data_IF_760916429177
#
_entry.id   IF_760916429177
#
_cell.length_a   1.000
_cell.length_b   1.000
_cell.length_c   1.000
_cell.angle_alpha   90.00
_cell.angle_beta   90.00
_cell.angle_gamma   90.00
#
_symmetry.space_group_name_H-M   'P 1'
#
loop_
_entity.id
_entity.type
_entity.pdbx_description
1 polymer ?
#
# COMPACT_ATOMS: atom_id res chain seq x y z
N UNK A 1 -15.56 13.16 -35.16
CA UNK A 1 -14.60 11.95 -34.93
C UNK A 1 -15.61 10.95 -34.03
N UNK A 2 -14.96 9.38 -34.67
CA UNK A 2 -16.09 8.69 -34.21
C UNK A 2 -16.13 8.41 -32.82
N UNK A 3 -17.78 7.93 -32.38
CA UNK A 3 -18.32 7.81 -31.07
C UNK A 3 -17.28 6.88 -30.24
N UNK A 4 -16.55 5.70 -31.09
CA UNK A 4 -15.92 4.54 -30.26
C UNK A 4 -14.25 5.27 -30.03
N UNK A 5 -13.93 6.52 -31.13
CA UNK A 5 -12.69 7.32 -30.66
C UNK A 5 -12.82 8.05 -29.12
N UNK A 6 -13.95 8.27 -29.14
CA UNK A 6 -13.77 9.47 -28.27
C UNK A 6 -14.16 8.40 -26.88
N UNK A 7 -14.86 7.63 -27.34
CA UNK A 7 -15.11 6.54 -25.96
C UNK A 7 -13.53 6.01 -25.08
N UNK A 8 -12.36 5.54 -26.11
CA UNK A 8 -11.72 4.88 -26.24
C UNK A 8 -10.73 6.16 -24.79
N UNK A 9 -10.23 7.23 -25.94
CA UNK A 9 -9.64 8.69 -25.62
C UNK A 9 -10.35 8.84 -24.28
N UNK A 10 -11.39 9.03 -23.60
CA UNK A 10 -11.88 9.39 -22.42
C UNK A 10 -11.53 8.05 -21.25
N UNK A 11 -11.70 6.86 -21.59
CA UNK A 11 -11.08 5.81 -20.62
C UNK A 11 -9.79 5.69 -20.63
N UNK A 12 -8.49 6.33 -21.46
CA UNK A 12 -7.42 6.33 -21.10
C UNK A 12 -7.53 7.88 -20.03
N UNK A 13 -7.73 8.50 -20.52
CA UNK A 13 -7.82 10.00 -19.95
C UNK A 13 -7.74 9.49 -18.31
N UNK A 14 -8.90 9.21 -18.18
CA UNK A 14 -9.51 8.81 -16.72
C UNK A 14 -8.67 7.90 -16.23
N UNK A 15 -8.31 6.72 -17.37
CA UNK A 15 -7.07 5.82 -16.44
C UNK A 15 -5.50 6.10 -16.01
N UNK A 16 -4.93 7.64 -17.07
CA UNK A 16 -4.19 8.23 -16.74
C UNK A 16 -4.62 9.11 -15.30
N UNK A 17 -5.56 9.78 -15.54
CA UNK A 17 -5.65 10.87 -13.93
C UNK A 17 -5.92 9.51 -12.80
N UNK A 18 -6.23 8.77 -12.90
CA UNK A 18 -6.04 7.79 -11.74
C UNK A 18 -4.85 7.06 -10.62
N UNK A 19 -3.86 6.68 -11.93
CA UNK A 19 -2.14 7.00 -11.80
C UNK A 19 -1.49 7.58 -10.54
N UNK A 20 -1.51 8.83 -10.82
CA UNK A 20 -0.85 9.41 -9.61
C UNK A 20 -1.38 9.36 -8.13
N UNK A 21 -2.70 9.54 -8.08
CA UNK A 21 -3.80 9.04 -6.90
C UNK A 21 -3.36 8.04 -6.37
N UNK A 22 -3.33 7.11 -7.08
CA UNK A 22 -2.95 5.33 -6.73
C UNK A 22 -1.42 5.25 -6.11
N UNK A 23 -0.28 6.29 -6.74
CA UNK A 23 0.90 6.25 -6.68
C UNK A 23 1.13 6.43 -5.16
N UNK A 24 0.42 7.57 -4.71
CA UNK A 24 0.24 8.46 -3.48
C UNK A 24 -0.60 7.46 -2.38
N UNK A 25 -1.53 7.14 -2.63
CA UNK A 25 -2.67 6.38 -1.85
C UNK A 25 -2.00 4.94 -1.15
N UNK A 26 -1.21 4.62 -2.04
CA UNK A 26 -0.98 3.19 -2.09
C UNK A 26 0.13 3.50 -0.90
N UNK A 27 0.26 2.92 0.38
CA UNK A 27 1.13 2.55 1.74
C UNK A 27 2.64 2.00 1.37
N UNK A 28 3.37 2.44 1.62
CA UNK A 28 4.53 1.22 1.30
C UNK A 28 4.66 -0.07 1.68
N UNK A 29 5.76 -0.89 0.97
CA UNK A 29 5.13 -2.30 1.46
C UNK A 29 5.53 -2.55 2.65
N UNK A 30 5.88 -1.95 3.48
CA UNK A 30 5.93 -2.33 4.89
C UNK A 30 4.72 -2.28 5.78
N UNK A 31 3.47 -2.06 4.95
CA UNK A 31 2.17 -1.96 5.25
C UNK A 31 0.89 -2.71 4.72
N UNK A 32 0.26 -3.83 5.23
CA UNK A 32 -0.86 -4.25 4.64
C UNK A 32 -2.14 -3.73 4.96
N UNK A 33 -2.59 -2.87 3.95
CA UNK A 33 -4.03 -2.93 4.52
C UNK A 33 -5.44 -3.27 4.30
N UNK A 34 -5.86 -3.66 5.32
CA UNK A 34 -6.95 -4.61 4.91
C UNK A 34 -7.86 -4.52 5.23
N UNK A 35 -8.90 -3.38 4.90
CA UNK A 35 -10.32 -3.12 5.73
C UNK A 35 -11.61 -3.88 5.86
N UNK A 36 -12.01 -4.26 6.88
CA UNK A 36 -13.43 -5.16 7.04
C UNK A 36 -14.35 -4.54 8.05
N UNK A 37 -15.33 -4.76 6.86
CA UNK A 37 -16.33 -3.93 7.47
C UNK A 37 -17.40 -5.10 7.66
N UNK A 38 -18.08 -4.60 9.38
CA UNK A 38 -19.53 -5.55 9.75
C UNK A 38 -20.11 -4.85 9.95
N UNK A 39 -21.62 -5.13 10.05
CA UNK A 39 -22.50 -4.72 10.16
C UNK A 39 -23.54 -5.77 10.96
N UNK A 40 -24.29 -5.20 12.26
CA UNK A 40 -25.04 -6.09 12.73
C UNK A 40 -26.64 -5.48 13.25
N UNK A 41 -27.52 -5.85 13.27
CA UNK A 41 -29.06 -5.38 13.92
C UNK A 41 -30.22 -5.79 13.21
N UNK A 42 -31.12 -5.58 13.79
CA UNK A 42 -32.26 -6.16 13.30
C UNK A 42 -33.48 -5.19 12.87
N UNK A 43 -33.52 -3.97 13.93
CA UNK A 43 -34.13 -3.26 14.10
C UNK A 43 -33.09 -1.80 13.80
N UNK A 44 -32.36 -1.58 14.51
CA UNK A 44 -31.30 -1.04 14.54
C UNK A 44 -29.78 -1.38 14.21
N UNK A 45 -29.59 -0.84 13.07
CA UNK A 45 -28.32 -1.09 12.57
C UNK A 45 -26.80 -0.42 13.04
N UNK A 46 -25.97 -0.97 13.46
CA UNK A 46 -24.90 -0.35 13.82
C UNK A 46 -23.45 -0.97 12.88
N UNK A 47 -23.10 -0.56 12.13
CA UNK A 47 -21.51 -0.43 11.20
C UNK A 47 -20.27 -0.06 11.77
N UNK A 48 -19.35 -1.19 11.48
CA UNK A 48 -18.12 -0.44 11.55
C UNK A 48 -17.19 -1.35 10.52
N UNK A 49 -16.21 -0.37 10.22
CA UNK A 49 -15.09 -0.83 9.42
C UNK A 49 -13.48 -0.58 10.27
N UNK A 50 -12.56 -1.22 10.53
CA UNK A 50 -11.13 -1.95 10.63
C UNK A 50 -10.32 -1.97 9.72
N UNK A 51 -9.47 -1.59 9.69
CA UNK A 51 -8.16 -2.00 9.10
C UNK A 51 -7.30 -3.37 10.42
N UNK A 52 -7.44 -4.33 9.77
CA UNK A 52 -6.62 -5.96 10.07
C UNK A 52 -4.96 -5.50 10.28
N UNK A 53 -4.82 -4.61 9.76
CA UNK A 53 -2.95 -4.45 9.22
C UNK A 53 -2.77 -3.75 10.62
N UNK A 54 -3.38 -2.62 10.90
CA UNK A 54 -3.50 -2.19 12.12
C UNK A 54 -3.39 -2.48 13.63
N UNK A 55 -4.34 -4.10 13.39
CA UNK A 55 -4.68 -4.69 14.77
C UNK A 55 -3.26 -5.65 14.82
N UNK A 56 -3.06 -6.43 12.85
CA UNK A 56 -1.70 -7.13 13.33
C UNK A 56 -0.61 -6.57 13.85
N UNK A 57 0.07 -5.67 13.47
CA UNK A 57 1.01 -4.58 13.66
C UNK A 57 1.05 -4.35 15.49
N UNK A 58 0.15 -5.01 16.32
CA UNK A 58 0.39 -4.20 17.48
C UNK A 58 0.99 -5.85 18.25
N UNK A 59 1.00 -6.97 17.31
CA UNK A 59 1.54 -8.34 17.96
C UNK A 59 2.77 -8.51 16.76
N UNK A 60 3.33 -7.73 15.79
CA UNK A 60 4.01 -7.76 15.19
C UNK A 60 5.76 -7.77 16.17
N UNK A 61 6.81 -8.92 16.40
CA UNK A 61 7.61 -8.22 16.92
C UNK A 61 8.28 -6.79 16.58
N UNK A 62 9.01 -5.82 17.44
CA UNK A 62 10.02 -5.45 17.19
C UNK A 62 11.13 -5.19 15.90
N UNK A 63 11.12 -4.40 14.81
CA UNK A 63 12.31 -4.62 13.99
C UNK A 63 13.80 -4.82 14.46
N UNK A 64 14.21 -4.31 15.43
CA UNK A 64 15.18 -4.90 16.47
C UNK A 64 15.43 -6.05 16.36
N UNK A 65 14.45 -7.66 16.53
CA UNK A 65 14.29 -8.67 16.59
C UNK A 65 14.68 -9.53 15.45
N UNK A 66 14.31 -8.89 14.58
CA UNK A 66 14.31 -9.63 12.87
C UNK A 66 15.52 -9.97 12.56
N UNK A 67 15.62 -10.82 12.14
CA UNK A 67 16.92 -11.41 11.30
C UNK A 67 17.21 -10.38 10.29
N UNK A 68 18.73 -10.14 10.30
CA UNK A 68 19.24 -9.00 9.22
C UNK A 68 18.92 -9.53 8.10
N UNK A 69 18.71 -8.50 7.06
CA UNK A 69 18.28 -9.13 5.43
C UNK A 69 19.99 -8.64 4.87
N UNK A 70 20.11 -9.10 3.75
CA UNK A 70 20.90 -9.17 3.01
C UNK A 70 21.54 -7.79 2.58
N UNK A 71 20.22 -7.12 2.50
CA UNK A 71 20.51 -5.21 1.92
C UNK A 71 21.71 -4.79 3.61
N UNK A 72 21.02 -5.47 4.59
CA UNK A 72 21.65 -4.96 5.64
C UNK A 72 22.77 -4.96 6.17
N UNK A 73 23.43 -5.48 5.07
CA UNK A 73 24.93 -6.11 5.61
C UNK A 73 25.61 -4.93 5.17
N UNK A 74 25.85 -4.24 5.68
CA UNK A 74 26.94 -2.90 5.52
C UNK A 74 28.70 -3.27 5.21
N UNK A 75 28.51 -4.64 5.57
CA UNK A 75 30.19 -5.20 5.76
C UNK A 75 30.55 -5.11 4.54
N UNK A 76 30.07 -4.75 3.09
CA UNK A 76 30.91 -4.15 2.03
C UNK A 76 32.00 -3.20 2.69
N UNK A 77 33.45 -2.97 2.46
CA UNK A 77 34.33 -1.99 2.60
C UNK A 77 34.13 -0.96 1.96
N UNK A 78 34.35 0.26 2.20
CA UNK A 78 34.43 1.24 1.53
C UNK A 78 35.29 1.47 0.54
N UNK A 79 35.02 1.62 -0.85
CA UNK A 79 35.73 1.78 -1.92
C UNK A 79 37.28 2.27 -1.74
N UNK A 80 38.37 1.93 -1.76
CA UNK A 80 39.41 2.76 -1.90
C UNK A 80 39.55 3.93 -2.36
N UNK A 81 40.54 5.48 -1.79
CA UNK A 81 40.37 6.31 -2.43
C UNK A 81 41.53 6.42 -3.79
N UNK A 82 40.56 6.99 -4.59
CA UNK A 82 41.68 7.42 -6.19
C UNK A 82 42.83 7.93 -5.39
N UNK A 83 43.79 7.38 -6.80
CA UNK A 83 45.31 7.88 -6.82
C UNK A 83 45.81 9.53 -6.82
#
# INVERSE_FOLDING_TARGET
MNARRCRAALLVLCGLAAVPAILVAVPGADRADATVCVGAGRRVTVSGCTNIGDNIARYAPPPAVYAPLPEDDTSTPPPPPPP
#
